data_IF_435076235765
#
_entry.id   IF_435076235765
#
_cell.length_a   1.000
_cell.length_b   1.000
_cell.length_c   1.000
_cell.angle_alpha   90.00
_cell.angle_beta   90.00
_cell.angle_gamma   90.00
#
_symmetry.space_group_name_H-M   'P 1'
#
loop_
_entity.id
_entity.type
_entity.pdbx_description
1 polymer ?
#
# COMPACT_ATOMS: atom_id res chain seq x y z
N UNK A 1 16.12 9.58 -12.10
CA UNK A 1 16.09 8.97 -10.47
C UNK A 1 15.11 9.75 -9.88
N UNK A 2 15.03 10.90 -9.41
CA UNK A 2 13.99 11.61 -8.81
C UNK A 2 12.66 11.50 -9.16
N UNK A 3 12.90 11.71 -10.76
CA UNK A 3 10.83 11.54 -10.82
C UNK A 3 10.71 10.55 -11.06
N UNK A 4 11.56 9.12 -11.13
CA UNK A 4 11.08 7.66 -10.68
C UNK A 4 10.57 7.63 -9.72
N UNK A 5 11.40 7.73 -8.41
CA UNK A 5 11.11 7.67 -6.89
C UNK A 5 9.45 8.63 -6.88
N UNK A 6 9.42 10.02 -7.09
CA UNK A 6 8.34 10.43 -7.47
C UNK A 6 7.06 9.37 -7.39
N UNK A 7 6.96 9.39 -8.91
CA UNK A 7 6.24 8.57 -9.26
C UNK A 7 5.87 7.13 -8.99
N UNK A 8 7.03 6.34 -8.34
CA UNK A 8 6.27 5.24 -7.15
C UNK A 8 5.70 5.49 -6.10
N UNK A 9 6.22 6.88 -5.37
CA UNK A 9 5.56 6.78 -3.81
C UNK A 9 4.74 7.65 -4.44
N UNK A 10 3.64 8.36 -5.41
CA UNK A 10 2.47 9.43 -5.85
C UNK A 10 1.84 7.86 -6.58
N UNK A 11 2.09 7.75 -7.72
CA UNK A 11 1.47 6.22 -8.39
C UNK A 11 1.49 4.98 -8.16
N UNK A 12 2.59 4.75 -7.45
CA UNK A 12 2.98 3.21 -6.92
C UNK A 12 2.11 2.55 -6.58
N UNK A 13 1.64 3.37 -5.24
CA UNK A 13 0.62 2.57 -3.99
C UNK A 13 -0.68 2.78 -4.69
N UNK A 14 -1.21 3.21 -5.23
CA UNK A 14 -2.55 3.52 -6.53
C UNK A 14 -2.69 1.78 -7.04
N UNK A 15 -1.72 1.80 -8.01
CA UNK A 15 -1.57 0.82 -9.09
C UNK A 15 -1.05 -0.71 -8.30
N UNK A 16 -0.60 -0.54 -6.98
CA UNK A 16 -0.22 -1.55 -6.10
C UNK A 16 -1.61 -1.97 -5.59
N UNK A 17 -2.42 -1.02 -5.19
CA UNK A 17 -4.06 -0.94 -4.22
C UNK A 17 -4.66 -2.25 -5.21
N UNK A 18 -4.66 -1.38 -6.47
CA UNK A 18 -5.89 -1.88 -7.31
C UNK A 18 -5.65 -3.61 -7.53
N UNK A 19 -4.45 -4.11 -7.72
CA UNK A 19 -3.73 -5.08 -8.06
C UNK A 19 -4.05 -5.90 -6.46
N UNK A 20 -3.70 -5.38 -5.37
CA UNK A 20 -4.44 -5.80 -3.88
C UNK A 20 -5.56 -5.93 -4.17
N UNK A 21 -6.48 -5.18 -4.12
CA UNK A 21 -8.11 -4.96 -4.38
C UNK A 21 -8.50 -6.62 -5.26
N UNK A 22 -7.73 -6.63 -6.51
CA UNK A 22 -8.00 -7.66 -7.44
C UNK A 22 -7.92 -9.18 -6.82
N UNK A 23 -6.72 -9.66 -6.10
CA UNK A 23 -5.77 -10.48 -5.12
C UNK A 23 -7.07 -10.48 -4.00
N UNK A 24 -8.00 -9.53 -3.31
CA UNK A 24 -8.59 -9.88 -2.20
C UNK A 24 -10.27 -10.52 -2.99
N UNK A 25 -10.62 -10.14 -4.16
CA UNK A 25 -11.16 -10.23 -4.85
C UNK A 25 -11.38 -11.96 -4.97
N UNK A 26 -10.56 -12.51 -5.75
CA UNK A 26 -10.33 -13.65 -6.28
C UNK A 26 -10.35 -14.71 -5.20
N UNK A 27 -9.48 -14.00 -3.57
CA UNK A 27 -9.57 -15.06 -3.00
C UNK A 27 -10.82 -14.69 -1.70
N UNK A 28 -11.58 -14.36 -1.91
CA UNK A 28 -13.03 -14.01 -1.07
C UNK A 28 -13.29 -15.31 -0.79
N UNK A 29 -13.47 -15.61 -1.75
CA UNK A 29 -14.26 -17.30 -1.46
C UNK A 29 -13.46 -18.29 -0.63
N UNK A 30 -12.49 -18.55 -0.72
CA UNK A 30 -11.56 -19.80 -0.29
C UNK A 30 -10.74 -19.18 1.10
N UNK A 31 -10.28 -17.96 0.66
CA UNK A 31 -9.77 -17.67 1.88
C UNK A 31 -9.93 -16.27 2.63
N UNK A 32 -11.56 -15.77 2.88
CA UNK A 32 -12.42 -14.83 3.41
C UNK A 32 -11.69 -14.01 4.69
N UNK A 33 -10.59 -14.43 5.32
CA UNK A 33 -9.79 -13.98 6.53
C UNK A 33 -9.07 -13.05 5.56
N UNK A 34 -8.23 -13.91 4.76
CA UNK A 34 -6.96 -13.11 4.42
C UNK A 34 -7.43 -11.82 3.21
N UNK A 35 -8.80 -12.08 2.37
CA UNK A 35 -9.23 -11.25 1.57
C UNK A 35 -9.32 -9.88 2.60
N UNK A 36 -10.52 -10.14 3.54
CA UNK A 36 -10.74 -9.20 4.60
C UNK A 36 -9.68 -8.55 5.23
N UNK A 37 -8.72 -9.09 5.34
CA UNK A 37 -7.48 -8.59 5.71
C UNK A 37 -6.97 -7.34 5.07
N UNK A 38 -6.61 -8.00 3.79
CA UNK A 38 -6.45 -7.23 2.22
C UNK A 38 -6.95 -5.42 2.42
N UNK A 39 -8.64 -6.00 1.85
CA UNK A 39 -9.30 -5.22 2.18
C UNK A 39 -9.54 -4.02 3.09
N UNK A 40 -9.05 -4.43 4.35
CA UNK A 40 -9.03 -3.68 5.63
C UNK A 40 -7.58 -2.74 5.25
N UNK A 41 -6.69 -3.43 5.41
CA UNK A 41 -5.13 -2.61 4.88
C UNK A 41 -4.96 -1.66 4.11
N UNK A 42 -5.78 -2.14 3.05
CA UNK A 42 -5.78 -0.74 1.75
C UNK A 42 -6.80 0.03 2.05
N UNK A 43 -8.20 -0.20 2.68
CA UNK A 43 -9.12 0.57 3.06
C UNK A 43 -8.43 2.01 3.76
N UNK A 44 -7.28 1.41 4.87
CA UNK A 44 -6.53 2.28 5.87
C UNK A 44 -5.48 2.99 4.67
N UNK A 45 -4.91 2.05 4.01
CA UNK A 45 -3.57 2.98 4.16
C UNK A 45 -4.22 4.27 2.73
N UNK A 46 -5.56 3.51 1.71
CA UNK A 46 -6.07 4.86 0.98
C UNK A 46 -6.54 6.15 1.91
N UNK A 47 -7.13 5.84 3.27
CA UNK A 47 -7.59 6.97 4.30
C UNK A 47 -6.49 7.53 4.41
N UNK A 48 -5.00 6.97 4.70
CA UNK A 48 -4.20 8.00 5.35
C UNK A 48 -3.22 8.47 3.86
N UNK A 49 -3.37 7.76 2.60
CA UNK A 49 -2.74 8.47 1.89
C UNK A 49 -3.96 9.81 1.29
N UNK A 50 -4.99 10.01 1.37
CA UNK A 50 -5.98 11.13 1.08
C UNK A 50 -5.62 11.89 2.01
N UNK A 51 -5.70 12.06 3.30
CA UNK A 51 -5.34 12.84 4.47
C UNK A 51 -3.52 13.62 4.54
N UNK A 52 -2.81 12.73 3.71
CA UNK A 52 -1.13 13.29 3.43
C UNK A 52 -1.72 13.85 2.48
N UNK A 53 -2.36 13.59 1.01
CA UNK A 53 -2.45 14.80 0.06
C UNK A 53 -3.66 15.71 0.41
N UNK A 54 -4.15 16.02 1.31
CA UNK A 54 -4.99 16.79 2.35
C UNK A 54 -3.44 18.12 2.01
N UNK A 55 -2.36 17.93 2.78
CA UNK A 55 -1.43 18.72 3.31
C UNK A 55 -0.78 19.46 2.45
N UNK A 56 -0.34 17.85 1.30
CA UNK A 56 0.42 18.29 0.21
C UNK A 56 -0.41 19.07 -1.01
N UNK A 57 -1.73 19.02 -1.65
CA UNK A 57 -2.20 19.46 -2.65
C UNK A 57 -3.17 20.61 -2.06
N UNK A 58 -3.00 21.11 -0.57
CA UNK A 58 -3.65 22.09 0.01
C UNK A 58 -5.29 22.21 0.46
N UNK A 59 -5.69 20.77 0.47
CA UNK A 59 -7.52 20.66 0.05
C UNK A 59 -7.44 21.13 1.63
N UNK A 60 -9.07 20.99 1.52
CA UNK A 60 -9.99 21.79 2.85
C UNK A 60 -10.87 20.51 3.40
N UNK A 61 -9.72 19.56 3.87
CA UNK A 61 -10.83 18.28 4.55
C UNK A 61 -11.19 18.53 5.71
N UNK A 62 -12.28 18.11 6.63
CA UNK A 62 -13.01 18.13 8.16
C UNK A 62 -11.17 17.64 8.61
N UNK A 63 -10.98 18.38 9.76
CA UNK A 63 -9.88 17.96 10.96
C UNK A 63 -10.35 16.66 11.68
N UNK A 64 -9.36 16.17 11.28
CA UNK A 64 -9.41 14.47 11.94
C UNK A 64 -8.94 14.36 13.79
N UNK A 65 -9.23 14.38 14.52
CA UNK A 65 -8.59 14.06 15.64
C UNK A 65 -7.73 13.46 16.20
N UNK A 66 -7.79 11.67 15.33
CA UNK A 66 -7.38 10.78 15.76
C UNK A 66 -6.29 10.28 14.46
N UNK A 67 -5.96 11.25 13.38
CA UNK A 67 -5.23 11.69 12.52
C UNK A 67 -3.55 11.76 12.92
N UNK A 68 -3.16 10.53 12.23
CA UNK A 68 -1.60 11.01 13.23
C UNK A 68 -0.64 11.82 12.55
N UNK A 69 0.01 12.61 13.06
CA UNK A 69 0.87 14.20 12.74
C UNK A 69 2.26 13.54 11.40
N UNK A 70 2.39 14.26 10.47
CA UNK A 70 3.23 13.94 9.39
C UNK A 70 4.10 12.76 9.40
N UNK A 71 5.12 12.91 10.22
CA UNK A 71 6.07 12.25 10.10
C UNK A 71 5.69 10.78 11.04
N UNK A 72 4.48 10.48 11.56
CA UNK A 72 3.56 8.97 11.79
C UNK A 72 2.78 8.89 10.87
N UNK A 73 1.95 9.50 10.02
CA UNK A 73 1.07 8.92 8.82
C UNK A 73 2.46 8.19 7.87
N UNK A 74 3.77 9.14 7.58
CA UNK A 74 4.72 8.51 6.89
C UNK A 74 5.21 7.19 7.50
N UNK A 75 5.71 6.95 8.59
CA UNK A 75 6.03 5.14 8.81
C UNK A 75 4.58 4.45 9.11
N UNK A 76 3.35 4.80 9.47
CA UNK A 76 2.30 4.07 9.05
C UNK A 76 1.77 3.76 7.97
N UNK A 77 2.39 4.72 6.95
CA UNK A 77 2.01 4.00 5.41
C UNK A 77 2.78 3.19 5.10
N UNK A 78 4.28 3.57 5.64
CA UNK A 78 5.47 2.24 5.16
C UNK A 78 5.37 1.11 5.77
N UNK A 79 4.57 1.02 6.99
CA UNK A 79 4.35 -0.21 7.92
C UNK A 79 3.10 -0.65 6.93
N UNK A 80 2.21 -0.65 6.63
CA UNK A 80 0.73 -1.18 6.09
C UNK A 80 1.55 -1.57 4.56
N UNK A 81 2.65 -0.50 4.10
CA UNK A 81 2.88 -0.96 2.17
C UNK A 81 3.94 -2.68 2.61
N UNK A 82 4.88 -2.53 3.67
CA UNK A 82 5.46 -3.73 4.43
C UNK A 82 4.13 -4.54 4.69
N UNK A 83 3.54 -4.51 5.42
CA UNK A 83 2.75 -5.55 5.97
C UNK A 83 1.81 -6.46 4.49
N UNK A 84 1.85 -5.55 3.54
CA UNK A 84 0.67 -5.86 2.27
C UNK A 84 1.78 -6.65 1.46
N UNK A 85 3.52 -6.44 1.43
CA UNK A 85 3.95 -6.86 1.07
C UNK A 85 4.65 -8.27 1.06
N UNK A 86 4.52 -8.53 2.82
CA UNK A 86 4.71 -9.81 2.92
C UNK A 86 3.55 -10.71 2.90
N UNK A 87 2.21 -10.03 3.09
CA UNK A 87 0.68 -10.51 2.84
C UNK A 87 0.59 -11.33 1.36
N UNK A 88 1.44 -10.64 0.38
CA UNK A 88 1.05 -11.09 -1.01
C UNK A 88 2.55 -11.78 -1.21
N UNK A 89 3.89 -11.77 -0.65
CA UNK A 89 4.67 -13.10 -0.41
C UNK A 89 3.95 -14.47 0.00
N UNK A 90 3.24 -14.08 1.45
CA UNK A 90 3.06 -15.56 1.64
C UNK A 90 1.73 -16.16 1.03
N UNK A 91 0.92 -15.33 0.83
CA UNK A 91 -0.22 -15.77 -0.23
C UNK A 91 0.14 -16.10 -1.75
N UNK A 92 1.86 -16.05 -2.69
CA UNK A 92 2.41 -16.61 -3.49
C UNK A 92 2.79 -17.46 -2.87
N UNK A 93 3.30 -17.80 -2.19
CA UNK A 93 4.03 -18.67 -2.05
C UNK A 93 2.65 -20.32 -1.34
N UNK A 94 1.69 -20.17 -0.60
CA UNK A 94 0.92 -20.75 -0.06
C UNK A 94 -0.53 -20.62 -1.45
N UNK A 95 -0.49 -20.64 -2.59
CA UNK A 95 -1.49 -20.01 -3.53
C UNK A 95 -2.10 -21.43 -3.31
N UNK A 96 -3.71 -21.04 -3.14
CA UNK A 96 -4.22 -22.07 -3.58
C UNK A 96 -4.39 -22.45 -5.12
N UNK A 97 -4.47 -24.13 -4.71
CA UNK A 97 -4.39 -24.67 -6.06
C UNK A 97 -5.73 -24.78 -7.03
N UNK A 98 -5.77 -24.80 -8.08
CA UNK A 98 -6.72 -24.79 -9.24
C UNK A 98 -7.93 -23.32 -9.69
N UNK A 99 -6.73 -22.12 -8.57
CA UNK A 99 -7.40 -20.81 -8.56
C UNK A 99 -6.53 -20.26 -9.51
N UNK A 100 -7.19 -19.43 -10.39
CA UNK A 100 -6.25 -18.20 -11.36
C UNK A 100 -6.41 -17.39 -10.70
N UNK A 101 -4.72 -16.22 -11.02
CA UNK A 101 -5.04 -15.72 -10.69
C UNK A 101 -3.39 -14.59 -9.76
N UNK A 102 -3.07 -15.77 -9.47
CA UNK A 102 -1.52 -16.32 -8.72
C UNK A 102 -1.03 -14.55 -9.45
N UNK A 103 -0.48 -14.62 -10.77
CA UNK A 103 0.10 -13.85 -11.15
C UNK A 103 -0.29 -12.35 -11.00
N UNK A 104 -1.34 -11.84 -10.36
CA UNK A 104 -1.83 -10.47 -9.76
C UNK A 104 -1.45 -10.37 -8.29
N UNK A 105 -0.97 -11.56 -7.60
CA UNK A 105 -0.49 -11.29 -5.99
C UNK A 105 1.30 -11.32 -6.14
N UNK A 106 1.53 -11.70 -7.62
CA UNK A 106 2.56 -11.39 -7.97
C UNK A 106 3.64 -10.29 -8.24
N UNK A 107 2.29 -9.29 -9.21
CA UNK A 107 2.54 -8.46 -9.50
C UNK A 107 2.18 -7.08 -8.22
N UNK A 108 1.30 -7.18 -7.42
CA UNK A 108 0.98 -6.54 -6.51
C UNK A 108 2.26 -6.62 -5.40
N UNK A 109 3.23 -7.82 -5.13
CA UNK A 109 4.57 -8.19 -4.03
C UNK A 109 5.27 -6.72 -4.77
N UNK A 110 5.45 -7.12 -6.20
CA UNK A 110 6.58 -6.25 -6.95
C UNK A 110 6.33 -4.66 -6.66
N UNK A 111 5.10 -4.67 -6.89
CA UNK A 111 4.81 -3.10 -6.60
C UNK A 111 5.04 -2.69 -5.58
N UNK A 112 4.43 -3.10 -4.17
CA UNK A 112 4.55 -2.91 -3.12
C UNK A 112 6.12 -2.64 -2.32
N UNK A 113 7.02 -3.68 -3.09
CA UNK A 113 8.50 -3.81 -3.08
C UNK A 113 8.78 -2.29 -3.30
N UNK A 114 8.81 -1.98 -4.65
CA UNK A 114 9.06 -0.65 -5.44
C UNK A 114 8.29 0.27 -4.72
N UNK A 115 7.53 0.41 -4.23
CA UNK A 115 6.71 1.34 -3.49
C UNK A 115 6.95 1.61 -2.00
N UNK A 116 7.46 0.62 -1.41
CA UNK A 116 7.79 0.98 0.06
C UNK A 116 9.45 0.90 0.15
N UNK A 117 10.46 0.51 -0.69
CA UNK A 117 11.64 1.03 -1.17
C UNK A 117 11.65 2.97 -1.66
N UNK A 118 10.78 3.15 -2.63
CA UNK A 118 10.73 4.76 -2.80
C UNK A 118 10.45 5.14 -1.38
N UNK A 119 9.06 5.15 -0.62
CA UNK A 119 8.68 5.78 0.57
C UNK A 119 9.91 5.55 1.71
N UNK A 120 11.02 4.56 1.59
CA UNK A 120 12.02 4.10 2.71
C UNK A 120 12.94 5.52 2.30
N UNK A 121 13.44 5.11 0.48
CA UNK A 121 14.06 6.52 0.65
C UNK A 121 14.01 8.03 0.19
N UNK A 122 12.87 8.32 0.41
CA UNK A 122 12.36 9.21 0.24
C UNK A 122 12.05 10.23 1.68
N UNK A 123 12.40 8.98 2.81
CA UNK A 123 12.13 9.50 4.42
C UNK A 123 13.16 9.88 4.30
N UNK A 124 13.77 9.20 4.15
CA UNK A 124 15.88 9.41 4.64
C UNK A 124 16.27 10.98 3.91
N UNK A 125 16.02 11.02 2.73
CA UNK A 125 16.13 12.22 2.48
C UNK A 125 16.12 13.36 2.97
N UNK A 126 14.45 13.33 2.98
CA UNK A 126 13.85 14.48 4.18
C UNK A 126 14.65 14.55 5.52
N UNK A 127 15.23 13.46 6.11
CA UNK A 127 15.69 13.44 7.62
C UNK A 127 17.48 13.93 7.23
N UNK A 128 17.70 14.09 5.67
CA UNK A 128 19.16 14.62 6.17
C UNK A 128 18.86 16.05 5.22
N UNK A 129 18.35 16.86 4.88
CA UNK A 129 18.17 18.14 4.90
C UNK A 129 17.65 18.87 6.46
#
# INVERSE_FOLDING_TARGET
>A
MFLLLAFFTLFGPIIAATMTLATAAVLLRTRPLLSGTLFLLIALLLTMLMFEFRYDLGLELPDITWMPSGAAAEAATLGVAFLLLIIHILSWVRWPAGLRGKWTTISAAILWALAAFSFLVLSQLSYSI
#
